data_IF_422778825696
#
_entry.id   IF_422778825696
#
_cell.length_a   1.000
_cell.length_b   1.000
_cell.length_c   1.000
_cell.angle_alpha   90.00
_cell.angle_beta   90.00
_cell.angle_gamma   90.00
#
_symmetry.space_group_name_H-M   'P 1'
#
loop_
_entity.id
_entity.type
_entity.pdbx_description
1 polymer ?
#
# COMPACT_ATOMS: atom_id res chain seq x y z
N UNK A 1 -2.47 6.09 3.50
CA UNK A 1 -3.30 5.46 2.29
C UNK A 1 -4.01 4.58 1.85
N UNK A 2 -4.65 3.36 2.99
CA UNK A 2 -5.52 2.72 2.38
C UNK A 2 -6.34 3.47 2.73
N UNK A 3 -7.24 4.57 3.83
CA UNK A 3 -8.23 5.02 4.14
C UNK A 3 -8.35 6.30 2.97
N UNK A 4 -7.41 6.45 2.25
CA UNK A 4 -7.19 7.38 1.38
C UNK A 4 -7.82 6.63 -0.01
N UNK A 5 -7.52 5.82 -0.22
CA UNK A 5 -8.29 4.73 -1.50
C UNK A 5 -9.38 4.86 -1.38
N UNK A 6 -9.97 4.16 -0.18
CA UNK A 6 -11.74 4.13 0.58
C UNK A 6 -12.48 5.12 0.60
N UNK A 7 -11.60 6.39 1.01
CA UNK A 7 -12.40 7.40 0.73
C UNK A 7 -13.17 7.89 -0.24
N UNK A 8 -11.74 7.85 -1.41
CA UNK A 8 -11.89 8.28 -2.90
C UNK A 8 -12.91 7.37 -3.41
N UNK A 9 -12.96 5.70 -3.18
CA UNK A 9 -13.61 4.72 -4.05
C UNK A 9 -15.18 5.12 -3.49
N UNK A 10 -15.46 5.68 -1.83
CA UNK A 10 -16.81 5.71 -1.48
C UNK A 10 -17.43 6.37 -2.06
N UNK A 11 -17.12 7.61 -1.89
CA UNK A 11 -17.00 9.17 -2.77
C UNK A 11 -17.64 8.60 -4.31
N UNK A 12 -16.34 8.30 -5.00
CA UNK A 12 -16.83 7.74 -6.74
C UNK A 12 -18.09 6.89 -6.76
N UNK A 13 -18.34 6.00 -5.86
CA UNK A 13 -19.97 5.07 -6.19
C UNK A 13 -20.99 5.41 -5.33
N UNK A 14 -20.71 6.37 -4.24
CA UNK A 14 -21.94 7.15 -4.11
C UNK A 14 -22.49 8.46 -5.48
N UNK A 15 -21.26 8.71 -5.83
CA UNK A 15 -21.48 9.45 -7.12
C UNK A 15 -22.35 8.55 -8.58
N UNK A 16 -21.97 7.37 -8.01
CA UNK A 16 -22.55 6.41 -9.92
C UNK A 16 -23.93 5.89 -8.89
N UNK A 17 -24.32 5.50 -7.79
CA UNK A 17 -25.18 5.30 -7.20
C UNK A 17 -25.10 3.61 -7.49
N UNK A 18 -23.70 3.52 -6.81
CA UNK A 18 -23.34 1.81 -6.73
C UNK A 18 -23.72 1.81 -5.95
N UNK A 19 -24.53 0.38 -5.53
CA UNK A 19 -24.93 -0.26 -4.01
C UNK A 19 -23.50 -0.40 -3.05
N UNK A 20 -24.19 -1.07 -1.90
CA UNK A 20 -22.46 -0.55 -0.97
C UNK A 20 -22.30 -2.30 -0.76
N UNK A 21 -22.87 -3.20 -1.21
CA UNK A 21 -22.95 -4.81 -1.49
C UNK A 21 -21.57 -4.72 -2.59
N UNK A 22 -21.56 -4.27 -4.15
CA UNK A 22 -20.85 -3.96 -4.59
C UNK A 22 -19.36 -3.56 -4.18
N UNK A 23 -19.62 -2.40 -3.73
CA UNK A 23 -18.65 -1.24 -3.23
C UNK A 23 -17.66 -2.22 -2.20
N UNK A 24 -18.22 -3.46 -1.24
CA UNK A 24 -17.90 -3.81 -0.66
C UNK A 24 -17.10 -5.03 -0.82
N UNK A 25 -17.47 -5.92 -2.31
CA UNK A 25 -16.89 -6.63 -2.60
C UNK A 25 -15.64 -6.25 -4.01
N UNK A 26 -15.90 -5.44 -4.43
CA UNK A 26 -14.61 -4.73 -5.20
C UNK A 26 -13.71 -4.12 -3.98
N UNK A 27 -13.64 -3.83 -3.09
CA UNK A 27 -12.66 -3.15 -1.88
C UNK A 27 -12.17 -4.46 -0.98
N UNK A 28 -12.64 -5.47 -0.75
CA UNK A 28 -12.18 -6.75 -0.20
C UNK A 28 -11.11 -7.05 -0.79
N UNK A 29 -11.51 -7.13 -2.20
CA UNK A 29 -10.50 -7.95 -3.25
C UNK A 29 -8.65 -6.65 -3.64
N UNK A 30 -9.33 -4.82 -3.22
CA UNK A 30 -8.21 -4.32 -2.88
C UNK A 30 -7.82 -4.44 -1.33
N UNK A 31 -8.07 -4.27 -0.79
CA UNK A 31 -8.02 -4.50 1.03
C UNK A 31 -7.27 -5.85 1.07
N UNK A 32 -7.09 -6.79 0.61
CA UNK A 32 -6.40 -7.81 0.65
C UNK A 32 -5.01 -8.13 0.11
N UNK A 33 -5.22 -7.75 -1.21
CA UNK A 33 -3.92 -6.95 -1.87
C UNK A 33 -3.11 -6.19 -1.48
N UNK A 34 -3.42 -5.12 -0.83
CA UNK A 34 -2.78 -4.32 -0.25
C UNK A 34 -2.58 -4.88 0.90
N UNK A 35 -2.62 -5.33 2.15
CA UNK A 35 -2.26 -5.96 3.10
C UNK A 35 -1.88 -7.15 2.93
N UNK A 36 -1.82 -7.84 1.94
CA UNK A 36 -0.73 -8.73 1.38
C UNK A 36 0.77 -8.21 1.04
N UNK A 37 0.48 -7.23 0.33
CA UNK A 37 1.67 -6.41 -0.37
C UNK A 37 2.67 -5.62 0.87
N UNK A 38 1.65 -5.31 1.84
CA UNK A 38 2.24 -4.21 3.34
C UNK A 38 2.99 -5.37 4.16
N UNK A 39 2.51 -6.41 4.25
CA UNK A 39 3.41 -7.37 5.16
C UNK A 39 4.51 -7.95 4.45
N UNK A 40 4.30 -8.27 3.43
CA UNK A 40 5.91 -8.71 2.53
C UNK A 40 6.72 -7.98 2.68
N UNK A 41 6.42 -6.19 2.76
CA UNK A 41 7.09 -5.44 2.43
C UNK A 41 8.18 -5.20 4.09
N UNK A 42 6.89 -5.77 5.39
CA UNK A 42 7.49 -5.92 6.41
C UNK A 42 8.49 -6.96 6.84
N UNK A 43 8.37 -7.96 6.14
CA UNK A 43 8.94 -9.32 6.50
C UNK A 43 10.54 -8.71 5.69
N UNK A 44 10.87 -8.16 4.28
CA UNK A 44 11.79 -7.91 3.80
C UNK A 44 12.23 -6.91 4.52
N UNK A 45 11.92 -5.72 5.00
CA UNK A 45 12.10 -5.03 5.76
C UNK A 45 13.14 -5.39 6.92
N UNK A 46 12.17 -6.20 7.92
CA UNK A 46 13.07 -6.60 8.90
C UNK A 46 14.34 -7.68 8.82
N UNK A 47 13.40 -8.59 7.66
CA UNK A 47 14.83 -9.25 7.19
C UNK A 47 16.45 -8.30 7.11
N UNK A 48 16.02 -6.90 6.19
CA UNK A 48 17.30 -6.39 6.15
C UNK A 48 17.90 -5.51 7.57
N UNK A 49 16.78 -5.29 8.28
CA UNK A 49 17.23 -4.58 9.61
C UNK A 49 18.26 -6.00 10.18
N UNK A 50 17.50 -7.48 10.56
CA UNK A 50 18.37 -8.25 11.00
C UNK A 50 19.72 -7.97 10.51
N UNK A 51 19.86 -8.20 8.89
CA UNK A 51 21.42 -8.75 8.09
C UNK A 51 22.18 -7.05 8.60
N UNK A 52 21.83 -6.08 9.13
CA UNK A 52 22.70 -5.09 9.13
C UNK A 52 22.89 -5.17 10.73
N UNK A 53 21.83 -5.52 11.51
CA UNK A 53 22.58 -5.60 12.78
C UNK A 53 23.26 -6.78 12.99
N UNK A 54 23.03 -8.08 12.53
CA UNK A 54 23.86 -9.41 13.00
C UNK A 54 25.42 -8.96 12.73
N UNK A 55 25.55 -7.58 12.12
CA UNK A 55 27.18 -7.33 11.77
C UNK A 55 28.22 -7.13 13.02
N UNK A 56 27.99 -7.13 14.44
CA UNK A 56 28.56 -6.90 15.67
C UNK A 56 28.58 -5.71 16.06
N UNK A 57 28.85 -4.69 14.69
CA UNK A 57 29.06 -3.69 14.99
C UNK A 57 28.16 -2.92 13.32
N UNK A 58 27.53 -2.08 14.06
CA UNK A 58 26.88 -0.98 12.64
C UNK A 58 27.37 0.29 12.95
N UNK A 59 28.38 1.15 11.99
CA UNK A 59 28.42 2.78 11.94
C UNK A 59 27.45 3.61 11.87
N UNK A 60 27.19 4.58 12.86
CA UNK A 60 26.41 5.42 12.85
C UNK A 60 25.83 5.74 10.93
N UNK A 61 26.97 5.83 10.50
CA UNK A 61 26.59 6.23 8.95
C UNK A 61 25.96 5.30 8.12
N UNK A 62 26.32 3.90 8.52
CA UNK A 62 25.29 2.76 7.89
C UNK A 62 24.38 2.82 8.30
N UNK A 63 23.68 2.62 9.83
CA UNK A 63 22.22 3.19 9.73
C UNK A 63 21.34 3.99 9.58
N UNK A 64 21.66 5.32 9.59
CA UNK A 64 21.27 6.35 8.65
C UNK A 64 20.69 6.32 7.64
N UNK A 65 21.73 6.07 6.59
CA UNK A 65 21.79 5.29 5.35
C UNK A 65 20.84 4.35 4.73
N UNK A 66 20.36 3.12 5.77
CA UNK A 66 19.60 2.21 5.79
C UNK A 66 18.48 2.64 6.48
N UNK A 67 18.30 3.68 7.18
CA UNK A 67 17.05 4.02 7.08
C UNK A 67 16.29 5.56 6.57
N UNK A 68 17.08 5.95 5.77
CA UNK A 68 16.68 6.91 4.55
C UNK A 68 16.03 5.85 3.48
N UNK A 69 17.37 4.67 2.80
CA UNK A 69 16.59 3.86 1.67
C UNK A 69 15.36 3.19 2.20
N UNK A 70 15.25 2.88 3.43
CA UNK A 70 14.19 1.75 3.91
C UNK A 70 12.97 2.98 3.49
N UNK A 71 12.89 4.11 4.38
CA UNK A 71 11.95 5.43 4.55
C UNK A 71 11.55 5.35 2.84
N UNK A 72 12.43 5.29 1.85
CA UNK A 72 12.37 6.05 0.79
C UNK A 72 11.54 4.45 -0.20
N UNK A 73 12.16 3.52 0.04
CA UNK A 73 11.24 2.37 -0.80
C UNK A 73 9.83 2.44 -0.37
N UNK A 74 9.57 2.49 1.33
CA UNK A 74 8.60 2.14 1.95
C UNK A 74 6.94 3.32 1.17
N UNK A 75 8.07 5.00 1.13
CA UNK A 75 7.19 5.68 0.11
C UNK A 75 6.65 5.25 -1.20
N UNK A 76 7.71 5.18 -1.70
CA UNK A 76 7.58 4.77 -3.35
C UNK A 76 6.59 3.52 -3.34
N UNK A 77 6.81 2.20 -2.49
CA UNK A 77 5.89 1.24 -2.52
C UNK A 77 4.46 1.64 -2.54
N UNK A 78 4.29 2.28 -0.92
CA UNK A 78 2.39 3.04 -0.95
C UNK A 78 2.15 3.94 -2.04
N UNK A 79 3.04 4.69 -2.35
CA UNK A 79 2.54 5.53 -3.45
C UNK A 79 2.12 5.04 -4.91
N UNK A 80 2.99 4.05 -5.04
CA UNK A 80 2.60 2.72 -6.27
C UNK A 80 1.13 2.07 -6.25
N UNK A 81 1.50 1.78 -4.91
CA UNK A 81 -0.50 0.96 -4.54
C UNK A 81 -1.40 1.74 -4.49
N UNK A 82 -1.08 3.04 -3.90
CA UNK A 82 -2.44 4.00 -3.84
C UNK A 82 -2.98 4.45 -5.23
N UNK A 83 -1.81 4.89 -6.03
CA UNK A 83 -2.07 5.11 -7.68
C UNK A 83 -2.80 3.47 -8.22
N UNK A 84 -1.94 2.27 -8.05
CA UNK A 84 -2.41 1.27 -8.69
C UNK A 84 -4.08 0.73 -8.40
N UNK A 85 -4.24 1.11 -7.54
CA UNK A 85 -6.22 0.50 -6.57
C UNK A 85 -6.56 1.60 -6.94
N UNK A 86 -6.36 3.21 -7.28
CA UNK A 86 -7.13 4.32 -7.38
C UNK A 86 -7.58 3.93 -8.88
N UNK A 87 -6.69 3.51 -9.51
CA UNK A 87 -6.96 3.08 -11.55
C UNK A 87 -7.49 2.69 -11.54
N UNK A 88 -7.59 0.87 -10.80
CA UNK A 88 -8.50 -0.56 -10.78
C UNK A 88 -9.69 0.12 -10.57
N UNK A 89 -9.75 0.67 -9.08
CA UNK A 89 -11.54 0.85 -8.52
C UNK A 89 -11.87 2.17 -9.82
N UNK A 90 -11.45 2.70 -9.18
CA UNK A 90 -12.00 4.02 -11.17
C UNK A 90 -12.61 3.18 -11.97
N UNK A 91 -11.79 2.51 -12.95
CA UNK A 91 -11.84 1.75 -14.11
C UNK A 91 -13.24 0.83 -14.02
N UNK A 92 -13.29 0.55 -12.76
CA UNK A 92 -14.46 -1.09 -12.56
C UNK A 92 -15.80 -0.44 -12.53
N UNK A 93 -15.72 1.02 -12.21
CA UNK A 93 -16.72 1.66 -12.02
C UNK A 93 -17.43 2.21 -13.20
N UNK A 94 -16.47 2.73 -14.19
CA UNK A 94 -16.62 3.48 -15.32
C UNK A 94 -16.94 2.58 -15.93
N UNK A 95 -16.92 1.22 -15.80
CA UNK A 95 -17.35 0.01 -16.95
C UNK A 95 -18.09 -0.54 -16.64
N UNK A 96 -18.37 -0.10 -15.48
CA UNK A 96 -19.40 -1.15 -14.64
C UNK A 96 -20.85 -0.30 -14.97
N UNK A 97 -20.74 1.20 -15.35
CA UNK A 97 -22.00 1.86 -15.35
C UNK A 97 -22.06 1.79 -17.04
#
# INVERSE_FOLDING_TARGET
MIDNVWTRFESLCSYHNIPKKILFKLWNKAYNDLICTLHNKDYISMKQFHELFDKNECSRNNYIQFIDILGESWYNLTKKMENKWNTILQGNIIKGT
#
